data_IF_934609762024
#
_entry.id   IF_934609762024
#
_cell.length_a   1.000
_cell.length_b   1.000
_cell.length_c   1.000
_cell.angle_alpha   90.00
_cell.angle_beta   90.00
_cell.angle_gamma   90.00
#
_symmetry.space_group_name_H-M   'P 1'
#
loop_
_entity.id
_entity.type
_entity.pdbx_description
1 polymer ?
#
# COMPACT_ATOMS: atom_id res chain seq x y z
N UNK A 1 -32.03 4.41 -31.68
CA UNK A 1 -31.80 5.03 -30.19
C UNK A 1 -30.96 3.35 -29.36
N UNK A 2 -32.13 2.70 -29.24
CA UNK A 2 -32.52 1.69 -28.37
C UNK A 2 -31.26 0.78 -28.67
N UNK A 3 -31.22 0.25 -29.94
CA UNK A 3 -30.40 -0.53 -30.72
C UNK A 3 -28.91 -0.29 -30.83
N UNK A 4 -29.21 0.92 -30.97
CA UNK A 4 -27.21 0.97 -30.69
C UNK A 4 -26.77 1.72 -29.04
N UNK A 5 -27.69 1.65 -28.50
CA UNK A 5 -27.16 1.31 -27.24
C UNK A 5 -27.07 0.11 -26.82
N UNK A 6 -27.87 -0.73 -26.82
CA UNK A 6 -27.43 -2.62 -27.20
C UNK A 6 -25.97 -3.02 -27.64
N UNK A 7 -25.57 -2.11 -28.75
CA UNK A 7 -24.55 -2.50 -29.67
C UNK A 7 -23.46 -2.31 -28.93
N UNK A 8 -23.61 -0.83 -27.80
CA UNK A 8 -22.54 -0.02 -27.02
C UNK A 8 -22.00 -0.92 -25.76
N UNK A 9 -23.34 -0.88 -25.26
CA UNK A 9 -23.06 -2.15 -24.12
C UNK A 9 -22.31 -3.31 -24.46
N UNK A 10 -22.79 -4.29 -25.51
CA UNK A 10 -22.28 -5.54 -25.86
C UNK A 10 -20.45 -5.18 -25.54
N UNK A 11 -20.34 -3.91 -27.28
CA UNK A 11 -19.04 -3.65 -27.11
C UNK A 11 -18.36 -3.65 -25.88
N UNK A 12 -18.82 -3.36 -24.83
CA UNK A 12 -17.94 -2.51 -23.32
C UNK A 12 -17.86 -3.91 -22.72
N UNK A 13 -18.88 -4.59 -22.91
CA UNK A 13 -18.82 -6.24 -22.42
C UNK A 13 -17.76 -7.08 -22.73
N UNK A 14 -17.29 -6.91 -23.63
CA UNK A 14 -16.26 -7.70 -24.54
C UNK A 14 -14.96 -7.11 -24.35
N UNK A 15 -14.83 -5.59 -24.34
CA UNK A 15 -13.83 -4.93 -23.68
C UNK A 15 -13.55 -5.47 -22.32
N UNK A 16 -14.69 -5.41 -21.30
CA UNK A 16 -14.45 -5.75 -19.68
C UNK A 16 -14.22 -7.15 -19.86
N UNK A 17 -14.50 -8.09 -20.43
CA UNK A 17 -14.17 -9.58 -20.36
C UNK A 17 -12.99 -10.28 -21.03
N UNK A 18 -12.26 -9.20 -21.62
CA UNK A 18 -11.09 -9.49 -22.52
C UNK A 18 -10.32 -10.01 -21.55
N UNK A 19 -9.76 -11.24 -21.72
CA UNK A 19 -8.39 -11.61 -20.64
C UNK A 19 -7.61 -11.51 -21.02
N UNK A 20 -6.90 -10.31 -22.33
CA UNK A 20 -5.24 -9.84 -22.50
C UNK A 20 -5.39 -8.99 -21.40
N UNK A 21 -6.29 -7.67 -21.76
CA UNK A 21 -6.69 -6.87 -21.41
C UNK A 21 -6.78 -6.58 -19.68
N UNK A 22 -7.57 -7.57 -18.98
CA UNK A 22 -7.25 -8.66 -17.62
C UNK A 22 -5.84 -8.13 -17.27
N UNK A 23 -5.50 -9.52 -17.89
CA UNK A 23 -3.95 -9.99 -17.57
C UNK A 23 -2.88 -8.54 -17.48
N UNK A 24 -3.04 -7.80 -18.53
CA UNK A 24 -2.19 -6.79 -18.53
C UNK A 24 -2.50 -6.01 -17.10
N UNK A 25 -3.89 -5.44 -16.75
CA UNK A 25 -4.26 -5.00 -15.80
C UNK A 25 -3.41 -5.56 -14.58
N UNK A 26 -3.59 -6.66 -14.50
CA UNK A 26 -3.05 -7.56 -13.22
C UNK A 26 -1.54 -7.18 -13.21
N UNK A 27 -0.64 -7.35 -13.81
CA UNK A 27 0.58 -7.13 -14.69
C UNK A 27 1.12 -5.62 -13.98
N UNK A 28 0.07 -4.46 -14.23
CA UNK A 28 -0.33 -3.20 -13.44
C UNK A 28 -0.17 -3.46 -11.69
N UNK A 29 -0.94 -3.96 -11.29
CA UNK A 29 -0.79 -3.89 -9.98
C UNK A 29 0.03 -5.01 -9.08
N UNK A 30 0.79 -5.91 -10.01
CA UNK A 30 1.57 -6.79 -9.56
C UNK A 30 3.37 -5.53 -9.76
N UNK A 31 3.02 -4.96 -10.51
CA UNK A 31 4.15 -3.76 -10.84
C UNK A 31 4.13 -2.39 -9.51
N UNK A 32 2.85 -2.88 -9.08
CA UNK A 32 2.62 -1.68 -7.59
C UNK A 32 2.87 -2.51 -6.26
N UNK A 33 3.36 -3.53 -6.16
CA UNK A 33 3.53 -4.61 -5.62
C UNK A 33 2.55 -4.87 -4.58
N UNK A 34 1.19 -5.19 -5.21
CA UNK A 34 0.16 -5.77 -4.90
C UNK A 34 0.74 -7.56 -5.16
N UNK A 35 0.27 -7.84 -4.19
CA UNK A 35 0.15 -9.55 -3.97
C UNK A 35 -0.93 -10.51 -4.34
N UNK A 36 -1.45 -10.77 -4.92
CA UNK A 36 -2.47 -11.80 -5.33
C UNK A 36 -2.88 -12.57 -4.35
N UNK A 37 -3.86 -12.23 -3.31
CA UNK A 37 -4.35 -13.28 -1.98
C UNK A 37 -3.80 -12.81 -0.73
N UNK A 38 -2.77 -11.88 -0.98
CA UNK A 38 -2.26 -11.46 0.64
C UNK A 38 -2.13 -10.07 0.94
N UNK A 39 -2.12 -8.97 0.14
CA UNK A 39 -2.28 -7.79 0.29
C UNK A 39 -3.64 -7.67 0.02
N UNK A 40 -4.61 -7.59 1.30
CA UNK A 40 -6.27 -7.52 0.80
C UNK A 40 -7.00 -5.92 1.12
N UNK A 41 -7.57 -5.56 0.32
CA UNK A 41 -8.13 -4.23 0.48
C UNK A 41 -9.65 -4.61 0.92
N UNK A 42 -10.17 -3.89 1.60
CA UNK A 42 -11.55 -4.04 2.10
C UNK A 42 -12.53 -3.51 0.94
N UNK A 43 -12.57 -3.99 0.16
CA UNK A 43 -13.73 -3.93 -1.09
C UNK A 43 -12.87 -3.53 -2.66
N UNK A 44 -13.31 -3.77 -3.44
CA UNK A 44 -12.37 -3.84 -4.83
C UNK A 44 -12.63 -2.92 -5.77
N UNK A 45 -13.79 -1.79 -5.46
CA UNK A 45 -14.60 -0.46 -6.23
C UNK A 45 -13.31 -0.18 -6.83
N UNK A 46 -12.59 0.28 -6.07
CA UNK A 46 -11.71 1.46 -6.27
C UNK A 46 -10.31 0.53 -8.01
N UNK A 47 -10.32 -1.09 -7.51
CA UNK A 47 -9.47 -1.45 -8.50
C UNK A 47 -10.57 -1.65 -9.85
N UNK A 48 -11.39 -1.80 -10.20
CA UNK A 48 -12.88 -1.62 -10.97
C UNK A 48 -12.40 -0.38 -11.34
N UNK A 49 -12.86 0.73 -10.78
CA UNK A 49 -12.74 2.29 -11.53
C UNK A 49 -11.20 2.14 -12.07
N UNK A 50 -9.84 1.59 -11.59
CA UNK A 50 -8.20 1.60 -12.17
C UNK A 50 -9.08 0.76 -13.69
N UNK A 51 -9.28 -0.34 -13.35
CA UNK A 51 -9.73 -1.11 -14.73
C UNK A 51 -10.43 -0.13 -16.07
N UNK A 52 -11.49 0.48 -15.30
CA UNK A 52 -12.25 1.28 -16.31
C UNK A 52 -11.48 2.27 -16.84
N UNK A 53 -10.65 3.18 -16.12
CA UNK A 53 -9.58 3.76 -16.62
C UNK A 53 -8.64 3.35 -17.53
N UNK A 54 -8.45 2.66 -17.21
CA UNK A 54 -7.02 1.56 -18.80
C UNK A 54 -7.87 0.97 -19.29
N UNK A 55 -8.81 0.47 -19.09
CA UNK A 55 -9.98 0.33 -20.83
C UNK A 55 -9.71 2.09 -21.53
N UNK A 56 -10.24 2.64 -20.88
CA UNK A 56 -10.82 3.71 -21.66
C UNK A 56 -9.68 4.88 -21.67
N UNK A 57 -8.46 4.67 -21.19
CA UNK A 57 -6.82 4.98 -21.76
C UNK A 57 -6.46 4.07 -23.30
N UNK A 58 -6.48 3.45 -22.50
CA UNK A 58 -6.24 1.88 -24.08
C UNK A 58 -6.78 2.39 -25.50
N UNK A 59 -8.14 2.67 -25.27
CA UNK A 59 -8.98 3.30 -27.07
C UNK A 59 -8.51 4.69 -27.13
N UNK A 60 -7.61 5.71 -26.14
CA UNK A 60 -7.10 6.61 -26.59
C UNK A 60 -5.91 6.67 -27.59
N UNK A 61 -5.73 7.35 -28.34
CA UNK A 61 -5.17 7.48 -29.50
C UNK A 61 -3.52 8.81 -29.16
N UNK A 62 -2.23 7.93 -29.19
CA UNK A 62 -1.52 9.18 -28.68
C UNK A 62 -1.13 9.17 -27.59
N UNK A 63 -1.69 9.25 -26.53
CA UNK A 63 -1.03 8.27 -25.21
C UNK A 63 -0.24 7.92 -25.05
N UNK A 64 1.20 7.81 -24.65
CA UNK A 64 2.26 6.82 -24.58
C UNK A 64 1.45 5.36 -23.29
N UNK A 65 2.01 4.40 -23.62
CA UNK A 65 1.70 3.48 -22.81
C UNK A 65 2.03 3.98 -21.28
N UNK A 66 3.30 4.18 -21.09
CA UNK A 66 4.16 4.58 -19.53
C UNK A 66 2.85 5.76 -19.37
N UNK A 67 2.63 6.77 -19.95
CA UNK A 67 2.22 7.55 -19.42
C UNK A 67 0.16 6.56 -18.49
N UNK A 68 -0.43 6.26 -19.95
CA UNK A 68 -1.21 5.48 -19.42
C UNK A 68 -1.40 4.33 -18.38
N UNK A 69 -0.36 3.56 -18.25
CA UNK A 69 0.26 3.12 -16.96
C UNK A 69 0.84 4.14 -15.59
N UNK A 70 1.00 4.90 -15.86
CA UNK A 70 1.71 5.68 -14.93
C UNK A 70 -0.12 6.44 -13.78
N UNK A 71 -0.46 6.82 -14.93
CA UNK A 71 -2.00 6.93 -14.71
C UNK A 71 -3.12 6.67 -13.85
N UNK A 72 -2.95 4.75 -14.17
CA UNK A 72 -3.97 4.24 -13.62
C UNK A 72 -3.19 3.64 -12.13
N UNK A 73 -2.03 3.65 -12.07
CA UNK A 73 -1.44 3.12 -10.82
C UNK A 73 -1.83 4.64 -9.46
N UNK A 74 -1.43 5.92 -10.48
CA UNK A 74 -1.59 6.82 -9.15
C UNK A 74 -2.42 7.13 -9.07
N UNK A 75 -4.33 6.70 -9.97
CA UNK A 75 -5.54 6.54 -9.69
C UNK A 75 -5.72 5.08 -7.98
N UNK A 76 -5.51 4.29 -8.71
CA UNK A 76 -5.47 3.30 -7.77
C UNK A 76 -5.05 3.54 -6.52
N UNK A 77 -3.58 4.08 -6.26
CA UNK A 77 -3.04 4.31 -4.82
C UNK A 77 -3.77 5.68 -4.36
N UNK A 78 -4.50 6.77 -4.87
CA UNK A 78 -4.63 7.46 -4.73
C UNK A 78 -6.56 7.10 -4.19
N UNK A 79 -7.02 6.58 -4.98
CA UNK A 79 -8.18 6.00 -4.78
C UNK A 79 -8.73 5.33 -3.11
N UNK A 80 -7.32 4.05 -2.83
CA UNK A 80 -7.17 3.44 -2.07
C UNK A 80 -6.54 4.73 -0.51
N UNK A 81 -5.74 5.19 -0.84
CA UNK A 81 -5.74 6.30 0.95
C UNK A 81 -6.27 7.08 0.88
N UNK A 82 -7.49 7.62 -0.22
CA UNK A 82 -8.51 8.50 0.57
C UNK A 82 -9.80 7.96 0.48
N UNK A 83 -9.97 6.81 0.62
CA UNK A 83 -11.02 5.58 0.55
C UNK A 83 -12.35 6.48 -0.47
N UNK A 84 -12.07 6.56 -1.74
CA UNK A 84 -12.48 7.01 -2.78
C UNK A 84 -14.26 6.33 -2.80
N UNK A 85 -14.35 5.04 -2.63
CA UNK A 85 -14.98 4.70 -3.23
C UNK A 85 -15.44 3.77 -1.59
N UNK A 86 -15.50 4.61 -0.29
CA UNK A 86 -15.55 3.76 0.64
C UNK A 86 -17.66 4.07 0.89
N UNK A 87 -17.76 5.03 0.81
CA UNK A 87 -19.58 5.42 0.51
C UNK A 87 -19.94 4.86 -0.80
N UNK A 88 -20.94 5.74 -1.33
CA UNK A 88 -22.06 5.12 -2.05
C UNK A 88 -20.50 4.79 -3.74
N UNK A 89 -20.16 4.10 -3.61
CA UNK A 89 -19.22 3.94 -4.59
C UNK A 89 -19.69 3.31 -6.28
N UNK A 90 -21.30 3.20 -6.55
CA UNK A 90 -21.52 3.53 -7.94
C UNK A 90 -22.01 5.30 -8.25
N UNK A 91 -22.00 5.92 -7.29
CA UNK A 91 -21.97 7.07 -7.61
C UNK A 91 -21.15 7.56 -7.88
N UNK A 92 -20.15 7.25 -7.31
CA UNK A 92 -18.91 7.71 -7.31
C UNK A 92 -18.03 7.46 -8.72
N UNK A 93 -18.34 5.91 -8.93
CA UNK A 93 -17.46 5.41 -9.98
C UNK A 93 -18.70 6.35 -11.42
N UNK A 94 -19.97 6.50 -11.67
CA UNK A 94 -20.31 7.55 -12.06
C UNK A 94 -19.74 8.59 -12.39
N UNK A 95 -19.66 8.98 -11.74
CA UNK A 95 -18.70 10.29 -11.83
C UNK A 95 -17.72 10.63 -12.43
N UNK A 96 -16.95 9.55 -11.73
CA UNK A 96 -15.14 9.61 -12.08
C UNK A 96 -15.49 9.05 -13.60
N UNK A 97 -16.49 7.98 -14.32
CA UNK A 97 -16.36 7.51 -15.87
C UNK A 97 -17.00 9.22 -16.63
N UNK A 98 -17.52 10.16 -16.08
CA UNK A 98 -17.44 11.36 -16.84
C UNK A 98 -16.10 12.21 -17.27
N UNK A 99 -15.74 12.01 -15.94
CA UNK A 99 -14.13 12.44 -15.54
C UNK A 99 -13.16 11.55 -16.92
N UNK A 100 -13.49 10.63 -17.01
CA UNK A 100 -12.61 9.61 -17.72
C UNK A 100 -12.70 9.68 -19.29
N UNK A 101 -14.03 10.52 -19.84
CA UNK A 101 -14.68 10.55 -20.85
C UNK A 101 -14.24 12.22 -20.97
N UNK A 102 -13.56 12.56 -20.61
CA UNK A 102 -13.11 14.09 -20.95
C UNK A 102 -12.32 13.96 -21.80
N UNK A 103 -12.39 15.50 -22.84
CA UNK A 103 -11.60 15.31 -24.00
C UNK A 103 -10.12 15.51 -23.91
N UNK A 104 -9.53 16.01 -22.72
CA UNK A 104 -8.48 15.46 -21.96
C UNK A 104 -8.32 15.16 -21.05
N UNK A 105 -8.18 14.22 -21.05
CA UNK A 105 -8.27 12.79 -20.11
C UNK A 105 -7.08 12.90 -18.78
N UNK A 106 -5.80 12.97 -19.70
CA UNK A 106 -4.24 13.03 -18.63
C UNK A 106 -5.05 14.60 -17.78
N UNK A 107 -4.82 15.61 -17.81
CA UNK A 107 -5.13 16.24 -17.32
C UNK A 107 -6.39 16.39 -16.21
N UNK A 108 -7.26 15.78 -16.62
CA UNK A 108 -8.35 15.93 -15.78
C UNK A 108 -8.11 14.88 -14.57
N UNK A 109 -7.60 13.65 -14.94
CA UNK A 109 -7.05 12.90 -14.01
C UNK A 109 -5.89 13.30 -13.15
N UNK A 110 -5.40 14.06 -14.06
CA UNK A 110 -3.63 14.09 -13.01
C UNK A 110 -4.55 15.04 -11.86
N UNK A 111 -5.02 16.57 -12.48
CA UNK A 111 -5.82 17.28 -11.67
C UNK A 111 -6.64 16.84 -10.26
N UNK A 112 -7.55 16.18 -10.56
CA UNK A 112 -8.08 15.30 -9.59
C UNK A 112 -7.10 14.52 -8.63
N UNK A 113 -6.31 13.60 -9.26
CA UNK A 113 -5.29 13.05 -8.10
C UNK A 113 -4.54 14.31 -7.09
N UNK A 114 -4.03 15.33 -7.90
CA UNK A 114 -3.40 16.30 -6.96
C UNK A 114 -4.49 17.01 -6.45
N UNK A 115 -5.53 17.21 -6.84
CA UNK A 115 -6.79 17.71 -5.42
C UNK A 115 -7.12 16.91 -4.45
N UNK A 116 -7.19 15.44 -4.62
CA UNK A 116 -7.23 14.31 -3.46
C UNK A 116 -6.24 14.71 -2.81
N UNK A 117 -4.93 14.70 -3.24
CA UNK A 117 -3.82 14.40 -2.32
C UNK A 117 -2.89 15.80 -2.14
N UNK A 118 -3.43 16.93 -1.35
CA UNK A 118 -2.76 17.96 -1.65
C UNK A 118 -1.52 17.99 -0.45
N UNK A 119 -0.66 18.50 -0.34
CA UNK A 119 0.26 18.30 0.96
C UNK A 119 -0.58 18.32 2.36
N UNK A 120 -1.66 18.92 3.01
CA UNK A 120 -2.24 18.68 4.13
C UNK A 120 -2.97 17.19 3.98
N UNK A 121 -2.63 16.56 3.18
CA UNK A 121 -3.36 15.25 3.00
C UNK A 121 -2.19 14.16 3.75
N UNK A 122 -0.26 14.61 3.08
CA UNK A 122 0.61 14.20 3.52
C UNK A 122 1.03 14.36 4.99
N UNK A 123 0.86 15.90 5.19
CA UNK A 123 1.32 16.49 6.65
C UNK A 123 0.34 16.22 7.79
N UNK A 124 -0.75 15.95 7.62
CA UNK A 124 -2.44 15.49 8.54
C UNK A 124 -2.71 14.75 8.62
N UNK A 125 -3.32 14.59 7.64
CA UNK A 125 -4.64 13.49 7.27
C UNK A 125 -3.90 12.02 7.17
N UNK A 126 -2.96 11.64 6.34
CA UNK A 126 -2.26 10.61 6.20
C UNK A 126 -1.82 9.80 8.05
N UNK A 127 -0.69 11.02 8.64
CA UNK A 127 -0.24 10.58 9.93
C UNK A 127 -1.36 9.87 10.65
N UNK A 128 -3.12 10.84 11.02
CA UNK A 128 -3.80 10.57 12.20
C UNK A 128 -4.15 9.34 11.21
N UNK A 129 -4.72 9.19 10.13
CA UNK A 129 -4.66 8.02 9.42
C UNK A 129 -4.13 6.48 9.75
N UNK A 130 -3.43 6.72 9.83
CA UNK A 130 -2.01 6.13 10.47
C UNK A 130 -1.84 5.50 11.84
N UNK A 131 -2.69 6.91 13.10
CA UNK A 131 -2.44 6.31 14.56
C UNK A 131 -3.58 5.13 14.33
N UNK A 132 -3.59 3.92 14.32
CA UNK A 132 -4.50 2.88 14.52
C UNK A 132 -3.63 1.76 14.70
N UNK A 133 -4.18 0.55 15.39
CA UNK A 133 -3.92 -1.02 15.42
C UNK A 133 -4.18 -1.49 14.22
N UNK A 134 -5.36 -1.05 13.32
CA UNK A 134 -5.84 -1.79 12.26
C UNK A 134 -4.91 -1.95 11.16
N UNK A 135 -4.13 -3.18 10.96
CA UNK A 135 -3.91 -3.80 9.52
C UNK A 135 -4.80 -4.00 8.69
N UNK A 136 -5.75 -3.43 8.63
CA UNK A 136 -7.07 -3.34 7.62
C UNK A 136 -6.75 -1.86 7.27
N UNK A 137 -6.06 -0.93 7.49
CA UNK A 137 -5.83 0.30 7.35
C UNK A 137 -4.99 0.21 5.71
N UNK A 138 -5.92 1.31 4.75
CA UNK A 138 -5.67 1.18 3.56
C UNK A 138 -3.56 1.97 3.51
N UNK A 139 -3.50 3.15 4.12
CA UNK A 139 -1.98 3.72 4.39
C UNK A 139 -1.02 2.31 4.49
N UNK A 140 -1.77 1.63 5.55
CA UNK A 140 -0.82 0.22 6.11
C UNK A 140 -0.24 -0.54 4.85
N UNK A 141 -1.71 -0.87 4.12
CA UNK A 141 -1.20 -1.47 2.96
C UNK A 141 -0.60 -1.05 2.08
N UNK A 142 -0.98 0.18 1.46
CA UNK A 142 0.23 1.05 0.49
C UNK A 142 1.20 1.20 1.11
N UNK A 143 1.92 1.35 2.26
CA UNK A 143 3.15 1.28 2.50
C UNK A 143 3.77 -0.19 2.54
N UNK A 144 2.88 -1.67 2.52
CA UNK A 144 3.46 -2.64 2.38
C UNK A 144 3.66 -2.91 0.56
N UNK A 145 2.60 -2.40 -0.01
CA UNK A 145 3.07 -2.27 -1.45
C UNK A 145 4.53 -1.58 -1.54
N UNK A 146 4.78 -0.46 -1.21
CA UNK A 146 5.70 0.50 -1.80
C UNK A 146 7.09 0.11 -0.86
N UNK A 147 6.60 -1.33 -0.32
CA UNK A 147 7.94 -1.77 0.63
C UNK A 147 8.15 -3.17 -0.69
N UNK A 148 6.91 -4.03 -1.19
CA UNK A 148 7.17 -4.69 -2.02
C UNK A 148 7.77 -4.76 -3.52
N UNK A 149 7.22 -3.39 -3.88
CA UNK A 149 7.76 -2.68 -5.15
C UNK A 149 9.15 -2.03 -5.56
N UNK A 150 9.42 -1.50 -4.29
CA UNK A 150 11.06 -1.31 -3.99
C UNK A 150 12.08 -2.44 -3.54
N UNK A 151 11.45 -3.85 -3.88
CA UNK A 151 12.04 -5.03 -3.22
C UNK A 151 12.51 -4.85 -1.65
N UNK A 152 12.27 -3.86 -1.20
CA UNK A 152 12.60 -3.74 0.57
C UNK A 152 13.26 -5.29 0.89
N UNK A 153 14.49 -5.30 1.53
CA UNK A 153 14.63 -6.16 2.51
C UNK A 153 13.65 -6.10 3.67
N UNK A 154 13.21 -6.93 4.58
CA UNK A 154 12.62 -6.80 5.69
C UNK A 154 13.50 -7.36 6.99
N UNK A 155 12.77 -6.44 7.84
CA UNK A 155 13.65 -6.11 8.99
C UNK A 155 14.24 -6.79 9.51
N UNK A 156 15.50 -5.85 9.33
CA UNK A 156 17.21 -6.89 10.18
C UNK A 156 17.12 -8.31 9.96
N UNK A 157 17.09 -8.34 8.29
CA UNK A 157 17.44 -9.66 7.37
C UNK A 157 18.33 -8.78 6.29
N UNK A 158 18.84 -9.77 5.55
CA UNK A 158 20.19 -9.47 4.61
C UNK A 158 19.44 -9.86 3.58
N UNK A 159 19.11 -10.84 3.14
CA UNK A 159 18.59 -11.05 1.75
C UNK A 159 17.27 -11.61 1.94
N UNK A 160 16.12 -11.49 2.66
CA UNK A 160 15.06 -11.85 2.84
C UNK A 160 13.80 -10.66 2.56
N UNK A 161 13.60 -10.18 1.19
CA UNK A 161 12.67 -9.14 1.08
C UNK A 161 11.41 -9.54 1.93
N UNK A 162 10.53 -8.05 1.82
CA UNK A 162 9.38 -7.73 2.40
C UNK A 162 8.09 -9.03 1.45
N UNK A 163 8.47 -8.91 0.42
CA UNK A 163 7.68 -9.92 -0.81
C UNK A 163 7.52 -11.57 -0.26
N UNK A 164 8.91 -11.60 -0.05
CA UNK A 164 9.49 -13.07 0.57
C UNK A 164 8.48 -13.69 1.55
N UNK A 165 8.56 -12.54 2.76
CA UNK A 165 7.83 -12.86 4.04
C UNK A 165 6.59 -13.05 4.11
N UNK A 166 5.74 -12.34 3.28
CA UNK A 166 4.59 -12.09 2.87
C UNK A 166 4.00 -13.53 2.25
N UNK A 167 5.36 -13.74 1.30
CA UNK A 167 4.63 -14.73 -0.14
C UNK A 167 4.72 -16.01 0.98
N UNK A 168 5.42 -16.18 1.97
CA UNK A 168 5.81 -17.82 2.77
C UNK A 168 4.92 -17.34 3.92
N UNK A 169 3.85 -16.86 3.83
CA UNK A 169 2.87 -16.22 5.27
C UNK A 169 3.26 -16.43 6.26
N UNK A 170 4.90 -15.01 6.09
CA UNK A 170 5.26 -14.80 7.74
C UNK A 170 4.17 -14.00 8.13
N UNK A 171 4.03 -13.80 9.60
CA UNK A 171 3.50 -12.34 10.44
C UNK A 171 4.21 -11.42 10.18
N UNK A 172 3.32 -9.91 10.98
CA UNK A 172 3.43 -8.89 11.19
C UNK A 172 3.87 -8.99 12.71
N UNK A 173 5.10 -8.57 12.91
CA UNK A 173 6.15 -8.46 13.99
C UNK A 173 6.44 -6.99 14.62
N UNK A 174 6.32 -6.91 16.25
CA UNK A 174 6.13 -5.77 16.73
C UNK A 174 8.04 -5.50 16.87
N UNK A 175 8.32 -4.19 16.55
CA UNK A 175 9.62 -3.89 16.78
C UNK A 175 10.22 -3.59 18.49
N UNK A 176 8.93 -2.91 19.12
CA UNK A 176 9.22 -3.07 20.79
C UNK A 176 8.19 -4.35 20.54
N UNK A 177 8.89 -5.41 21.53
CA UNK A 177 8.12 -6.91 21.82
C UNK A 177 7.06 -6.33 22.35
N UNK A 178 5.73 -7.22 22.30
CA UNK A 178 4.48 -7.26 23.09
C UNK A 178 4.68 -7.24 24.82
N UNK A 179 5.73 -8.33 24.76
CA UNK A 179 5.91 -8.96 26.41
C UNK A 179 7.04 -8.15 26.77
N UNK A 180 7.95 -7.07 26.22
CA UNK A 180 8.63 -6.27 26.78
C UNK A 180 7.43 -4.97 27.18
N UNK A 181 6.87 -4.50 26.39
CA UNK A 181 5.84 -3.59 26.43
C UNK A 181 5.12 -3.86 27.86
N UNK A 182 4.59 -5.07 27.50
CA UNK A 182 3.77 -5.55 28.99
C UNK A 182 4.18 -5.76 29.74
N UNK A 183 5.54 -5.95 30.01
CA UNK A 183 6.11 -5.84 31.40
C UNK A 183 6.25 -4.35 31.64
N UNK A 184 6.38 -3.03 31.15
CA UNK A 184 6.35 -2.16 31.53
C UNK A 184 5.41 -1.21 31.83
N UNK A 185 3.62 -1.86 31.54
CA UNK A 185 2.86 -1.63 32.02
C UNK A 185 2.01 -0.76 30.82
N UNK A 186 2.52 -1.04 29.53
CA UNK A 186 1.82 -0.76 28.09
C UNK A 186 0.17 -1.17 28.11
N UNK A 187 -0.82 -0.73 27.86
CA UNK A 187 -1.85 -0.82 27.36
C UNK A 187 -1.89 -1.72 26.35
N UNK A 188 -2.79 -2.64 25.45
CA UNK A 188 -3.06 -3.47 24.91
C UNK A 188 -3.23 -2.34 23.17
N UNK A 189 -3.90 -1.30 23.12
CA UNK A 189 -4.38 -0.21 22.75
C UNK A 189 -2.97 0.25 21.93
N UNK A 190 -1.96 1.01 22.81
CA UNK A 190 -0.63 1.28 22.88
C UNK A 190 0.31 0.17 22.36
N UNK A 191 0.64 -0.83 22.77
CA UNK A 191 1.32 -2.03 21.95
C UNK A 191 1.14 -1.97 20.58
N UNK A 192 -0.36 -2.57 19.89
CA UNK A 192 -0.80 -2.54 18.82
C UNK A 192 -0.80 -1.40 18.44
N UNK A 193 0.17 -0.63 17.54
CA UNK A 193 -0.14 0.26 16.80
C UNK A 193 0.68 -0.03 15.48
N UNK A 194 0.41 0.42 14.55
CA UNK A 194 1.17 0.33 13.23
C UNK A 194 2.32 0.80 12.85
N UNK A 195 3.18 1.95 13.56
CA UNK A 195 3.99 2.54 13.94
C UNK A 195 5.25 1.49 14.55
N UNK A 196 4.58 0.84 15.41
CA UNK A 196 5.07 -0.49 15.96
C UNK A 196 5.31 -1.77 15.48
N UNK A 197 4.58 -1.99 14.17
CA UNK A 197 4.96 -3.06 12.96
C UNK A 197 6.00 -3.44 12.00
N UNK A 198 6.01 -4.38 12.09
CA UNK A 198 7.08 -4.78 10.37
C UNK A 198 7.27 -6.20 10.23
N UNK A 199 8.14 -6.46 9.09
CA UNK A 199 7.97 -7.09 8.34
C UNK A 199 9.09 -8.02 8.41
N UNK A 200 9.13 -9.30 9.41
CA UNK A 200 10.58 -10.12 10.32
C UNK A 200 10.17 -11.51 10.27
N UNK A 201 11.30 -12.23 9.53
CA UNK A 201 11.20 -13.81 9.49
C UNK A 201 11.25 -14.61 11.21
N UNK A 202 10.11 -15.42 11.21
CA UNK A 202 10.31 -16.27 12.72
C UNK A 202 11.67 -16.34 12.95
N UNK A 203 12.53 -17.00 12.96
CA UNK A 203 13.88 -17.11 13.22
C UNK A 203 14.63 -15.66 13.77
N UNK A 204 14.44 -14.83 13.32
CA UNK A 204 14.93 -13.20 13.86
C UNK A 204 13.69 -12.52 14.65
N UNK A 205 12.57 -12.93 14.62
CA UNK A 205 11.63 -12.87 15.96
C UNK A 205 11.84 -13.78 17.20
N UNK A 206 12.52 -14.97 17.02
CA UNK A 206 12.51 -15.43 18.53
C UNK A 206 14.00 -15.25 18.74
N UNK A 207 14.68 -14.42 17.58
CA UNK A 207 16.52 -14.25 18.49
C UNK A 207 15.97 -13.11 19.02
N UNK A 208 15.44 -11.91 18.66
CA UNK A 208 15.23 -10.60 19.41
C UNK A 208 14.08 -10.66 21.13
N UNK A 209 13.83 -12.04 20.85
CA UNK A 209 12.67 -12.41 21.66
C UNK A 209 11.77 -11.18 22.75
N UNK A 210 11.92 -11.07 23.73
CA UNK A 210 11.45 -9.71 24.51
C UNK A 210 12.37 -8.64 24.83
N UNK A 211 13.32 -8.58 23.87
CA UNK A 211 14.36 -7.09 23.92
C UNK A 211 13.96 -6.21 23.56
N UNK A 212 14.30 -4.85 24.17
CA UNK A 212 14.10 -3.71 23.78
C UNK A 212 14.79 -3.07 22.02
N UNK A 213 14.49 -2.39 21.20
CA UNK A 213 15.44 -2.37 20.35
C UNK A 213 16.88 -2.33 20.84
N UNK A 214 17.21 -0.87 21.99
CA UNK A 214 18.44 -0.83 22.61
C UNK A 214 18.95 -2.11 22.83
N UNK A 215 18.78 -2.95 22.97
CA UNK A 215 19.25 -4.06 23.27
C UNK A 215 19.56 -4.88 22.05
N UNK A 216 18.62 -5.77 21.37
CA UNK A 216 18.83 -6.62 19.86
C UNK A 216 19.31 -5.81 19.32
N UNK A 217 19.53 -4.70 18.71
CA UNK A 217 20.32 -4.04 17.78
C UNK A 217 21.69 -3.83 17.87
N UNK A 218 21.91 -3.71 19.66
CA UNK A 218 23.61 -3.88 19.67
C UNK A 218 24.01 -5.29 19.33
N UNK A 219 23.34 -6.27 19.39
CA UNK A 219 23.57 -7.85 19.25
C UNK A 219 24.72 -8.01 17.73
N UNK A 220 25.68 -8.61 17.88
CA UNK A 220 26.54 -8.62 16.68
C UNK A 220 25.56 -9.44 15.32
N UNK A 221 25.18 -10.09 15.79
CA UNK A 221 24.30 -11.06 14.75
C UNK A 221 22.90 -9.81 13.73
N UNK A 222 23.14 -9.12 14.54
CA UNK A 222 21.81 -8.17 14.13
C UNK A 222 22.32 -6.52 13.31
N UNK A 223 23.36 -6.51 14.12
CA UNK A 223 24.18 -5.01 13.87
C UNK A 223 24.57 -5.11 12.31
N UNK A 224 24.62 -5.77 11.76
CA UNK A 224 25.37 -6.30 10.38
C UNK A 224 23.98 -5.75 9.25
N UNK A 225 22.93 -5.47 10.06
CA UNK A 225 21.77 -5.52 8.80
C UNK A 225 20.90 -4.42 9.43
N UNK A 226 21.28 -3.77 10.36
CA UNK A 226 21.15 -2.50 10.79
C UNK A 226 21.24 -1.20 10.58
N UNK A 227 21.51 -1.07 8.68
CA UNK A 227 21.97 -0.12 8.43
C UNK A 227 21.28 1.34 8.16
N UNK A 228 21.51 2.51 7.77
CA UNK A 228 21.09 3.57 7.37
C UNK A 228 20.22 3.41 6.09
N UNK A 229 20.38 2.18 5.48
CA UNK A 229 19.72 1.60 4.29
C UNK A 229 18.51 1.09 4.81
N UNK A 230 18.86 0.10 5.38
CA UNK A 230 18.11 -0.90 6.19
C UNK A 230 17.01 -0.21 6.57
N UNK A 231 16.79 1.23 7.69
CA UNK A 231 16.62 1.75 8.67
C UNK A 231 15.08 2.57 7.52
N UNK A 232 15.83 3.22 6.76
CA UNK A 232 15.37 3.75 5.83
C UNK A 232 14.27 3.14 4.80
N UNK A 233 14.51 2.11 4.44
CA UNK A 233 13.66 1.40 3.69
C UNK A 233 12.35 0.75 4.33
N UNK A 234 12.66 0.53 5.86
CA UNK A 234 11.70 -0.22 6.50
C UNK A 234 11.31 1.26 7.35
N UNK A 235 11.12 2.28 6.87
CA UNK A 235 10.53 3.61 7.35
C UNK A 235 11.03 4.26 9.15
N UNK A 236 11.96 3.20 9.74
CA UNK A 236 12.59 3.13 11.15
C UNK A 236 13.55 4.66 11.13
N UNK A 237 12.92 5.47 12.37
CA UNK A 237 14.36 6.27 12.57
C UNK A 237 15.30 6.06 13.08
N UNK A 238 16.75 6.54 12.48
CA UNK A 238 17.56 6.55 13.29
C UNK A 238 18.00 5.89 15.03
N UNK A 239 17.43 7.23 15.43
CA UNK A 239 17.75 6.22 16.45
C UNK A 239 16.81 5.29 17.44
N UNK A 240 16.43 4.65 17.05
CA UNK A 240 15.45 3.21 17.23
C UNK A 240 16.64 2.52 17.61
N UNK A 241 17.67 2.48 17.35
CA UNK A 241 18.75 1.59 18.09
C UNK A 241 18.80 2.26 19.73
N UNK A 242 18.91 2.97 19.92
CA UNK A 242 18.75 3.52 21.75
C UNK A 242 17.38 3.43 22.15
N UNK A 243 15.92 2.66 21.09
CA UNK A 243 14.57 2.35 21.65
C UNK A 243 14.55 1.85 22.64
N UNK A 244 13.37 2.12 23.80
CA UNK A 244 13.60 1.27 25.16
C UNK A 244 12.02 2.08 25.52
N UNK A 245 11.50 2.10 26.67
CA UNK A 245 10.40 1.98 27.06
C UNK A 245 9.94 3.53 27.10
N UNK A 246 10.88 4.58 27.64
CA UNK A 246 11.07 5.71 27.65
C UNK A 246 10.92 6.34 26.46
N UNK A 247 11.40 5.95 25.04
CA UNK A 247 11.06 6.30 24.13
C UNK A 247 9.21 5.80 23.10
N UNK A 248 9.00 5.11 23.92
CA UNK A 248 7.89 4.31 23.26
C UNK A 248 6.78 5.46 24.10
N UNK A 249 5.83 5.91 23.04
CA UNK A 249 5.08 5.23 22.01
C UNK A 249 5.87 6.89 20.58
N UNK A 250 6.82 7.57 21.10
CA UNK A 250 7.52 8.50 20.06
C UNK A 250 8.10 8.20 19.29
#
# INVERSE_FOLDING_TARGET
AMAAAYSKLGEGIDDFVNQSDFRRFIMILESLGMISGKVQFNGTAFLNAGYMLFLILKGQNGIPQSVRESLVKQWIIMSALTGRYSGSSETQMEQDSHLFHHADVVAAVEKEIADALPETYWTIQLPNNLATQSTQNNGWRIFQMAQVHNQTVAWLEKDVTVRTVISQEGNIHHIFPKAYLHKHGAQQNEINQIANYCWLTQPRNLQISDLAPERYMKDPAVTEFSTAKGLAENAMPVDIVNGNFSTYPD
#
